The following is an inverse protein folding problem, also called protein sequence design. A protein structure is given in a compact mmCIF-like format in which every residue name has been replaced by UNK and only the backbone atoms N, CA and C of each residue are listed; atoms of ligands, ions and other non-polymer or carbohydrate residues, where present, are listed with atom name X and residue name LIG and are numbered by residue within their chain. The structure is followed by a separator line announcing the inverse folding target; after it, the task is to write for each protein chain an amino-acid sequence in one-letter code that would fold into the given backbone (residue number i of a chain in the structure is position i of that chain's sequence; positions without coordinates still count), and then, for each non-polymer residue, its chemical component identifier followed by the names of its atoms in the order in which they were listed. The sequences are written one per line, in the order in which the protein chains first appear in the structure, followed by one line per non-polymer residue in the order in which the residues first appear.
data_IF_875291904072
#
_entry.id   IF_875291904072
#
_cell.length_a   1.000
_cell.length_b   1.000
_cell.length_c   1.000
_cell.angle_alpha   90.00
_cell.angle_beta   90.00
_cell.angle_gamma   90.00
#
_symmetry.space_group_name_H-M   'P 1'
#
loop_
_entity.id
_entity.type
_entity.pdbx_description
1 polymer ?
#
# COMPACT_ATOMS: atom_id res chain seq x y z
N UNK A 1 11.13 -15.75 4.98
CA UNK A 1 10.35 -15.44 5.52
C UNK A 1 9.98 -16.21 6.37
N UNK A 2 9.63 -17.63 6.08
CA UNK A 2 9.49 -19.27 6.66
C UNK A 2 10.19 -18.88 8.12
N UNK A 3 11.59 -18.63 8.11
CA UNK A 3 12.01 -19.54 9.59
C UNK A 3 12.00 -17.66 10.79
N UNK A 4 11.45 -17.09 10.05
CA UNK A 4 10.90 -15.56 10.69
C UNK A 4 9.54 -16.11 11.42
N UNK A 5 8.58 -16.46 10.41
CA UNK A 5 7.30 -17.05 10.76
C UNK A 5 7.61 -18.15 12.48
N UNK A 6 8.22 -18.91 11.79
CA UNK A 6 8.44 -20.37 12.67
C UNK A 6 9.04 -19.81 13.92
N UNK A 7 9.80 -18.58 14.02
CA UNK A 7 10.35 -17.94 15.51
C UNK A 7 9.18 -17.44 16.11
N UNK A 8 8.53 -16.58 15.20
CA UNK A 8 7.33 -16.07 15.98
C UNK A 8 5.88 -16.66 16.21
N UNK A 9 5.90 -18.22 15.80
CA UNK A 9 4.78 -18.96 15.47
C UNK A 9 3.98 -18.83 17.29
N UNK A 10 5.03 -19.31 17.72
CA UNK A 10 5.07 -19.92 19.52
C UNK A 10 5.08 -19.22 20.55
N UNK A 11 5.38 -17.71 19.89
CA UNK A 11 5.63 -16.49 20.67
C UNK A 11 4.46 -16.11 21.51
N UNK A 12 4.70 -15.96 22.92
CA UNK A 12 3.79 -15.61 23.84
C UNK A 12 3.65 -13.68 23.31
N UNK A 13 4.50 -12.71 23.23
CA UNK A 13 4.19 -11.92 22.28
C UNK A 13 3.33 -11.74 21.51
N UNK A 14 1.90 -10.99 21.69
CA UNK A 14 1.28 -10.44 20.51
C UNK A 14 2.34 -10.04 18.97
N UNK A 15 2.50 -11.01 17.69
CA UNK A 15 3.07 -10.23 17.07
C UNK A 15 2.96 -10.02 15.80
N UNK A 16 3.04 -9.00 14.71
CA UNK A 16 2.23 -8.74 13.77
C UNK A 16 3.44 -8.72 12.49
N UNK A 17 3.64 -9.52 11.43
CA UNK A 17 4.66 -9.58 10.63
C UNK A 17 4.26 -8.71 9.45
N UNK A 18 4.42 -7.59 8.88
CA UNK A 18 3.90 -7.04 6.98
C UNK A 18 5.54 -6.98 6.35
N UNK A 19 5.02 -7.78 5.49
CA UNK A 19 6.37 -8.35 4.21
C UNK A 19 5.23 -7.72 3.06
N UNK A 20 6.12 -6.67 2.57
CA UNK A 20 5.79 -5.82 1.01
C UNK A 20 7.26 -5.98 0.62
N UNK A 21 6.92 -6.09 -1.07
CA UNK A 21 7.64 -5.07 -1.82
C UNK A 21 7.66 -3.23 -1.92
N UNK A 22 9.19 -2.90 -1.99
CA UNK A 22 9.20 -1.66 -1.89
C UNK A 22 8.71 -1.22 -3.05
N UNK A 23 9.69 -1.41 -4.30
CA UNK A 23 9.01 -1.24 -5.76
C UNK A 23 9.70 -2.91 -6.87
N UNK A 24 9.43 -3.05 -7.85
CA UNK A 24 9.57 -3.69 -9.22
C UNK A 24 10.94 -3.39 -9.40
N UNK A 25 11.47 -4.33 -9.80
CA UNK A 25 13.46 -4.72 -9.84
C UNK A 25 13.57 -3.43 -11.23
N UNK A 26 14.96 -3.03 -11.36
CA UNK A 26 15.17 -2.02 -12.08
C UNK A 26 14.78 -2.01 -13.39
N UNK A 27 14.41 -1.10 -14.61
CA UNK A 27 14.03 -1.43 -15.83
C UNK A 27 15.37 -2.33 -16.48
N UNK A 28 16.47 -2.79 -16.32
CA UNK A 28 17.96 -3.18 -17.09
C UNK A 28 17.33 -5.01 -16.38
N UNK A 29 16.99 -5.04 -15.40
CA UNK A 29 16.64 -6.06 -15.34
C UNK A 29 14.76 -7.06 -15.48
N UNK A 30 14.43 -5.83 -15.33
CA UNK A 30 13.32 -6.03 -16.02
C UNK A 30 12.65 -6.84 -17.32
N UNK A 31 14.07 -5.89 -18.31
CA UNK A 31 13.92 -5.48 -19.62
C UNK A 31 14.48 -7.25 -19.87
N UNK A 32 15.57 -7.42 -19.08
CA UNK A 32 16.24 -8.94 -19.54
C UNK A 32 14.94 -9.52 -18.97
N UNK A 33 13.99 -9.87 -17.97
CA UNK A 33 12.64 -10.75 -18.24
C UNK A 33 11.89 -11.20 -19.11
N UNK A 34 11.80 -9.53 -19.60
CA UNK A 34 10.50 -9.26 -20.35
C UNK A 34 10.97 -9.65 -22.19
N UNK A 35 12.45 -9.75 -22.24
CA UNK A 35 12.83 -10.39 -23.40
C UNK A 35 12.74 -11.87 -23.64
N UNK A 36 13.29 -12.18 -21.98
CA UNK A 36 12.91 -14.02 -22.04
C UNK A 36 12.35 -14.36 -22.60
N UNK A 37 10.73 -13.69 -21.90
CA UNK A 37 9.17 -14.13 -22.38
C UNK A 37 8.48 -13.53 -23.73
N UNK A 38 9.44 -12.97 -24.91
CA UNK A 38 9.39 -12.91 -25.98
C UNK A 38 8.80 -11.27 -26.00
N UNK A 39 8.73 -10.76 -24.96
CA UNK A 39 8.02 -9.13 -24.48
C UNK A 39 9.12 -7.93 -24.26
N UNK A 40 8.33 -6.66 -24.78
CA UNK A 40 9.71 -5.78 -24.31
C UNK A 40 8.46 -4.74 -24.01
N UNK A 41 9.06 -3.64 -23.53
CA UNK A 41 8.47 -2.53 -23.03
C UNK A 41 7.45 -1.58 -23.96
N UNK A 42 7.69 -1.56 -25.49
CA UNK A 42 6.82 -1.05 -25.88
C UNK A 42 5.78 -1.76 -26.65
N UNK A 43 5.68 -3.41 -26.52
CA UNK A 43 4.55 -3.70 -26.46
C UNK A 43 3.87 -4.47 -25.73
N UNK A 44 3.99 -3.96 -24.03
CA UNK A 44 2.77 -4.18 -22.94
C UNK A 44 1.46 -3.21 -23.15
N UNK A 45 0.69 -4.34 -22.66
CA UNK A 45 -0.35 -3.74 -22.81
C UNK A 45 -0.46 -2.47 -21.70
N UNK A 46 -2.08 -1.76 -21.84
CA UNK A 46 -2.12 -0.43 -20.11
C UNK A 46 -2.06 -1.29 -19.24
N UNK A 47 -2.52 -2.60 -19.22
CA UNK A 47 -2.76 -3.30 -17.84
C UNK A 47 -1.42 -4.07 -17.55
N UNK A 48 -0.60 -4.58 -18.60
CA UNK A 48 0.92 -4.99 -18.32
C UNK A 48 1.91 -3.70 -17.72
N UNK A 49 1.70 -2.77 -18.34
CA UNK A 49 2.09 -1.80 -17.55
C UNK A 49 2.01 -0.95 -15.99
N UNK A 50 0.59 -1.42 -15.67
CA UNK A 50 0.12 -1.21 -14.44
C UNK A 50 0.77 -1.95 -13.70
N UNK A 51 1.08 -2.96 -14.15
CA UNK A 51 2.04 -4.46 -12.79
C UNK A 51 3.38 -3.80 -12.52
N UNK A 52 3.83 -2.82 -13.20
CA UNK A 52 5.22 -2.59 -12.82
C UNK A 52 5.14 -1.54 -11.43
N UNK A 53 4.11 -1.00 -11.33
CA UNK A 53 3.60 0.32 -10.05
C UNK A 53 2.89 -1.02 -8.76
N UNK A 54 2.89 -2.16 -9.31
CA UNK A 54 2.38 -3.31 -8.35
C UNK A 54 3.13 -4.19 -7.56
N UNK A 55 3.26 -4.23 -6.60
CA UNK A 55 3.95 -5.07 -5.64
C UNK A 55 2.67 -6.10 -4.77
N UNK A 56 3.56 -7.57 -4.47
CA UNK A 56 2.83 -8.13 -3.22
C UNK A 56 2.83 -7.78 -1.79
N UNK A 57 2.01 -7.87 -1.24
CA UNK A 57 2.05 -7.53 0.25
C UNK A 57 1.68 -8.86 1.03
N UNK A 58 1.84 -8.91 2.14
CA UNK A 58 1.40 -10.26 2.90
C UNK A 58 1.82 -9.51 4.72
N UNK A 59 0.35 -10.01 5.13
CA UNK A 59 0.33 -9.77 6.85
C UNK A 59 0.36 -10.72 7.51
N UNK A 60 0.92 -11.24 8.39
CA UNK A 60 0.73 -12.37 9.33
C UNK A 60 0.99 -11.57 10.57
N UNK A 61 -0.19 -12.42 11.42
CA UNK A 61 0.38 -12.34 12.89
C UNK A 61 0.15 -13.72 13.79
N UNK A 62 0.66 -13.87 14.96
CA UNK A 62 0.73 -15.39 15.61
C UNK A 62 -0.58 -15.15 16.66
N UNK A 63 -1.56 -14.23 16.76
CA UNK A 63 -2.93 -14.45 16.70
C UNK A 63 -4.04 -14.22 15.63
N UNK A 64 -5.13 -14.45 16.44
CA UNK A 64 -6.66 -14.58 15.63
C UNK A 64 -6.53 -12.97 14.73
N UNK A 65 -6.57 -12.38 13.32
CA UNK A 65 -6.74 -11.55 13.04
C UNK A 65 -7.59 -11.79 12.10
N UNK A 66 -8.59 -10.71 11.51
CA UNK A 66 -9.28 -10.22 10.19
C UNK A 66 -8.48 -10.82 9.08
N UNK A 67 -8.43 -12.15 7.79
CA UNK A 67 -7.70 -12.44 6.93
C UNK A 67 -8.86 -11.78 5.70
N UNK A 68 -7.74 -11.49 4.83
CA UNK A 68 -8.44 -10.76 3.66
C UNK A 68 -7.42 -11.19 2.60
N UNK A 69 -8.63 -11.55 1.45
CA UNK A 69 -7.04 -11.86 -0.01
C UNK A 69 -7.59 -11.70 -0.74
N UNK A 70 -6.64 -11.09 -1.88
CA UNK A 70 -6.70 -10.48 -3.08
C UNK A 70 -7.25 -8.91 -2.76
N UNK A 71 -6.90 -8.13 -1.63
CA UNK A 71 -7.38 -6.92 -1.61
C UNK A 71 -6.18 -6.12 -2.47
N UNK A 72 -7.08 -4.61 -3.06
CA UNK A 72 -6.07 -4.21 -3.77
C UNK A 72 -5.76 -2.81 -2.16
N UNK A 73 -4.51 -2.57 -2.00
CA UNK A 73 -4.11 -1.29 -1.32
C UNK A 73 -3.21 -0.53 -1.97
N UNK A 74 -3.27 0.89 -1.41
CA UNK A 74 -1.49 1.56 -2.05
C UNK A 74 -0.35 1.63 -0.29
N UNK A 75 0.43 2.05 -0.81
CA UNK A 75 1.52 2.38 0.15
C UNK A 75 1.18 3.21 1.30
N UNK A 76 0.50 3.83 1.07
CA UNK A 76 0.35 5.14 1.84
C UNK A 76 -0.72 4.37 3.19
N UNK A 77 -1.77 3.60 2.76
CA UNK A 77 -2.71 3.11 3.23
C UNK A 77 -2.33 2.01 4.43
N UNK A 78 -1.28 1.18 4.41
CA UNK A 78 -0.49 0.05 4.65
C UNK A 78 -0.65 -0.30 5.80
N UNK A 79 0.27 1.23 6.91
CA UNK A 79 0.66 1.20 7.76
C UNK A 79 -0.81 1.43 9.15
N UNK A 80 -1.60 2.07 8.14
CA UNK A 80 -2.94 2.26 9.40
C UNK A 80 -3.85 0.88 8.69
N UNK A 81 -4.18 0.26 7.94
CA UNK A 81 -4.89 -1.09 7.83
C UNK A 81 -4.26 -2.26 8.89
N UNK A 82 -2.81 -2.20 8.72
CA UNK A 82 -1.75 -3.13 9.75
C UNK A 82 -2.15 -3.02 11.14
N UNK A 83 -2.23 -1.48 11.56
CA UNK A 83 -2.78 -1.36 13.02
C UNK A 83 -4.23 -1.71 13.16
N UNK A 84 -5.35 -1.16 12.26
CA UNK A 84 -6.50 -1.52 12.87
C UNK A 84 -6.67 -3.37 12.70
N UNK A 85 -5.99 -4.00 11.55
CA UNK A 85 -6.26 -5.14 11.80
C UNK A 85 -5.53 -6.01 13.17
N UNK A 86 -4.51 -5.39 13.40
CA UNK A 86 -3.72 -5.64 14.87
C UNK A 86 -4.38 -4.95 15.87
N UNK A 87 -5.52 -4.52 16.24
CA UNK A 87 -6.58 -3.97 17.22
C UNK A 87 -6.06 -2.45 17.80
N UNK A 88 -4.87 -2.35 17.32
CA UNK A 88 -4.09 -1.01 17.92
C UNK A 88 -5.21 0.48 17.68
N UNK A 89 -5.31 1.37 18.61
CA UNK A 89 -6.16 1.99 17.93
C UNK A 89 -5.42 3.37 16.98
N UNK A 90 -6.28 3.78 15.69
CA UNK A 90 -5.46 5.30 15.23
C UNK A 90 -5.27 6.09 15.51
N UNK A 91 -4.52 6.91 16.00
CA UNK A 91 -4.47 8.26 15.35
C UNK A 91 -5.77 8.70 14.15
N UNK A 92 -6.04 10.25 14.57
CA UNK A 92 -6.72 10.98 13.51
C UNK A 92 -5.99 11.19 11.98
N UNK A 93 -4.94 11.08 11.70
CA UNK A 93 -4.30 11.39 10.86
C UNK A 93 -4.57 9.73 9.85
N UNK A 94 -3.97 8.27 10.72
CA UNK A 94 -4.64 7.12 10.25
C UNK A 94 -5.99 6.72 10.69
N UNK A 95 -6.59 7.33 11.42
CA UNK A 95 -8.04 6.90 11.02
C UNK A 95 -8.78 8.29 9.31
N UNK A 96 -8.11 8.82 9.25
CA UNK A 96 -8.37 10.00 8.17
C UNK A 96 -8.17 9.42 6.79
N UNK A 97 -6.63 8.45 6.89
CA UNK A 97 -6.39 7.53 5.85
C UNK A 97 -7.65 6.31 5.70
N UNK A 98 -8.26 5.84 6.92
CA UNK A 98 -8.73 4.41 6.52
C UNK A 98 -10.42 5.20 6.25
N UNK A 99 -10.55 6.37 6.47
CA UNK A 99 -11.81 7.03 5.83
C UNK A 99 -11.56 7.38 4.64
N UNK A 100 -10.40 7.94 3.89
CA UNK A 100 -10.18 7.95 2.46
C UNK A 100 -10.24 6.68 2.09
N UNK A 101 -9.77 5.94 1.99
CA UNK A 101 -9.56 4.55 1.44
C UNK A 101 -11.00 4.11 1.29
N UNK A 102 -11.76 4.22 1.77
CA UNK A 102 -13.36 4.13 1.70
C UNK A 102 -13.86 4.58 0.09
N UNK A 103 -13.41 5.54 -0.05
CA UNK A 103 -13.79 5.98 -1.29
C UNK A 103 -12.62 6.35 -2.40
N UNK A 104 -11.42 5.85 -2.16
CA UNK A 104 -10.02 6.30 -3.11
C UNK A 104 -9.60 4.90 -2.36
N UNK A 105 -9.52 3.27 -2.68
CA UNK A 105 -8.42 2.23 -2.37
C UNK A 105 -7.46 2.34 -2.94
N UNK A 106 -7.00 3.14 -4.04
CA UNK A 106 -5.82 2.96 -4.31
C UNK A 106 -5.16 4.64 -4.63
N UNK A 107 -4.54 5.09 -4.32
CA UNK A 107 -3.72 6.53 -4.31
C UNK A 107 -2.30 6.43 -4.57
N UNK A 108 -2.28 6.42 -6.30
CA UNK A 108 -0.56 6.35 -5.95
C UNK A 108 -0.10 7.48 -6.99
N UNK A 109 1.38 7.63 -7.04
CA UNK A 109 1.21 9.11 -8.35
C UNK A 109 1.46 8.42 -9.90
N UNK A 110 0.85 7.05 -10.34
CA UNK A 110 0.63 7.07 -11.56
C UNK A 110 -1.04 6.58 -11.61
N UNK A 111 -1.78 6.31 -10.46
CA UNK A 111 -3.10 5.56 -10.45
C UNK A 111 -3.88 5.87 -9.26
N UNK A 112 -5.40 6.62 -9.60
CA UNK A 112 -6.41 6.92 -8.53
C UNK A 112 -7.00 6.06 -8.54
N UNK A 113 -7.92 5.27 -8.09
CA UNK A 113 -8.99 4.65 -8.10
C UNK A 113 -10.10 4.51 -6.89
N UNK A 114 -11.20 5.11 -7.84
CA UNK A 114 -12.41 5.09 -6.45
C UNK A 114 -13.06 3.96 -6.52
N UNK A 115 -14.31 3.85 -5.07
CA UNK A 115 -14.69 2.68 -4.50
C UNK A 115 -15.65 2.11 -5.60
N UNK A 116 -15.62 2.61 -6.60
CA UNK A 116 -17.11 1.88 -7.24
C UNK A 116 -15.76 1.22 -8.94
N UNK A 117 -14.12 1.06 -8.53
CA UNK A 117 -13.37 0.81 -9.74
C UNK A 117 -13.43 1.91 -11.02
N UNK A 118 -13.50 2.59 -11.10
CA UNK A 118 -13.06 4.08 -12.18
C UNK A 118 -12.13 4.63 -11.56
N UNK A 119 -11.11 4.76 -12.47
CA UNK A 119 -9.58 5.20 -12.64
C UNK A 119 -9.80 6.81 -13.01
N UNK A 120 -9.56 7.88 -11.96
CA UNK A 120 -9.41 8.86 -12.11
C UNK A 120 -8.03 9.92 -11.81
N UNK A 121 -7.79 10.75 -12.63
CA UNK A 121 -6.57 11.49 -12.07
C UNK A 121 -6.86 12.21 -10.76
N UNK A 122 -5.48 12.49 -9.86
CA UNK A 122 -5.71 13.12 -8.86
C UNK A 122 -5.93 14.57 -9.12
N UNK A 123 -5.59 15.12 -10.30
CA UNK A 123 -5.85 16.57 -10.40
C UNK A 123 -7.37 16.94 -10.56
N UNK A 124 -7.93 15.58 -11.16
CA UNK A 124 -9.86 15.94 -10.92
C UNK A 124 -10.77 16.11 -9.61
N UNK A 125 -9.56 14.95 -8.68
CA UNK A 125 -10.48 14.92 -7.20
C UNK A 125 -9.74 16.16 -6.20
N UNK A 126 -9.30 17.48 -6.47
CA UNK A 126 -8.02 18.25 -6.46
C UNK A 126 -8.55 18.74 -4.66
N UNK A 127 -9.86 18.96 -4.55
CA UNK A 127 -10.18 19.19 -3.05
C UNK A 127 -9.55 18.33 -2.46
N UNK A 128 -10.02 16.88 -2.05
CA UNK A 128 -9.75 15.84 -1.39
C UNK A 128 -8.55 15.57 -1.52
N UNK A 129 -7.69 15.33 -2.82
CA UNK A 129 -6.29 15.24 -2.81
C UNK A 129 -5.51 16.28 -2.47
N UNK A 130 -5.73 17.67 -2.63
CA UNK A 130 -5.26 18.78 -1.52
C UNK A 130 -4.99 18.47 -0.22
N UNK A 131 -6.49 18.26 0.65
CA UNK A 131 -6.63 17.78 2.02
C UNK A 131 -5.71 16.50 2.76
N UNK A 132 -5.62 15.68 1.61
CA UNK A 132 -4.94 14.70 2.26
C UNK A 132 -3.20 14.92 1.93
N UNK A 133 -2.66 15.77 0.62
CA UNK A 133 -1.27 16.47 0.80
C UNK A 133 -0.94 17.31 1.96
N UNK A 134 -2.10 18.23 2.28
CA UNK A 134 -1.66 18.91 3.65
C UNK A 134 -1.72 17.86 5.15
N UNK A 135 -2.28 16.93 5.02
CA UNK A 135 -2.54 16.03 6.37
C UNK A 135 -0.87 15.36 6.13
N UNK A 136 -0.75 14.82 5.43
CA UNK A 136 0.60 13.79 5.05
C UNK A 136 1.61 15.27 5.12
N UNK A 137 1.72 16.10 4.87
CA UNK A 137 2.62 17.08 5.06
C UNK A 137 2.92 17.59 6.46
N UNK A 138 1.85 18.04 6.91
CA UNK A 138 1.65 18.28 8.39
C UNK A 138 2.13 17.16 9.21
N UNK A 139 1.48 15.18 8.87
CA UNK A 139 2.17 14.65 9.99
C UNK A 139 3.69 14.06 9.69
N UNK A 140 4.59 14.46 8.18
CA UNK A 140 5.66 14.45 8.15
C UNK A 140 6.78 15.17 8.73
N UNK A 141 5.95 16.34 8.76
CA UNK A 141 7.17 17.62 9.19
C UNK A 141 6.62 18.60 10.17
N UNK A 142 5.29 18.94 10.41
CA UNK A 142 5.48 19.83 11.26
C UNK A 142 5.11 19.26 12.65
N UNK A 143 4.55 17.86 13.07
CA UNK A 143 4.04 16.70 13.65
C UNK A 143 5.15 17.49 15.38
N UNK A 144 6.36 18.31 15.27
CA UNK A 144 6.80 18.58 16.02
C UNK A 144 7.19 19.97 16.98
N UNK A 145 6.13 20.90 16.37
CA UNK A 145 6.19 23.09 16.96
C UNK A 145 5.24 22.75 17.47
N UNK A 146 4.50 21.66 18.55
CA UNK A 146 3.32 22.38 19.27
C UNK A 146 4.10 22.48 20.58
N UNK A 147 5.11 23.25 21.29
CA UNK A 147 5.40 23.62 22.65
C UNK A 147 4.09 23.91 23.77
#
# INVERSE_FOLDING_TARGET
MESLISYFKDADEKTVIVFFGDHQPSDAVASTVLAKNGMSWNHLTEEQQKLRYQVPYVVWANYDIDEETGADTSANYLAAEVLERAGVPLDEYRSYLMHLKTEYPVISAVRTVKADGSEVRASDEKDEMDIYRKLQYYELFDHGTVN
#
